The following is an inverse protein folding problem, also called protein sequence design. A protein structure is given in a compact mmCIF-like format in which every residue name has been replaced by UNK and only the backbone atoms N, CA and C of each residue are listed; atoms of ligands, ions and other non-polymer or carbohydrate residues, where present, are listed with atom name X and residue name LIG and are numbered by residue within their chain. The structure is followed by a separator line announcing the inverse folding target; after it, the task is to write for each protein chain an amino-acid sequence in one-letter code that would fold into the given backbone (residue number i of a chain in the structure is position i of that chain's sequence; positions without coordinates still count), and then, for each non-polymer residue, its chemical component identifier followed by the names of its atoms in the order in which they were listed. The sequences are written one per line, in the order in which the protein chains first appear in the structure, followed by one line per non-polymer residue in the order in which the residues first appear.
data_IF_011563448363
#
_entry.id   IF_011563448363
#
_cell.length_a   1.000
_cell.length_b   1.000
_cell.length_c   1.000
_cell.angle_alpha   90.00
_cell.angle_beta   90.00
_cell.angle_gamma   90.00
#
_symmetry.space_group_name_H-M   'P 1'
#
loop_
_entity.id
_entity.type
_entity.pdbx_description
1 polymer ?
#
# COMPACT_ATOMS: atom_id res chain seq x y z
N UNK A 1 -7.08 13.26 -17.41
CA UNK A 1 -5.80 12.84 -16.45
C UNK A 1 -6.22 12.15 -15.14
N UNK A 2 -7.20 11.78 -14.53
CA UNK A 2 -7.74 11.12 -13.34
C UNK A 2 -7.84 10.01 -14.40
N UNK A 3 -8.68 9.39 -14.93
CA UNK A 3 -8.63 8.33 -16.04
C UNK A 3 -7.65 7.58 -16.26
N UNK A 4 -6.79 8.53 -17.01
CA UNK A 4 -5.34 8.19 -17.49
C UNK A 4 -4.67 7.12 -16.31
N UNK A 5 -4.73 7.93 -15.34
CA UNK A 5 -3.63 7.35 -13.84
C UNK A 5 -4.35 5.70 -13.41
N UNK A 6 -5.65 6.02 -13.26
CA UNK A 6 -6.58 4.90 -13.44
C UNK A 6 -6.09 3.62 -14.49
N UNK A 7 -6.20 4.03 -15.72
CA UNK A 7 -5.94 3.04 -17.05
C UNK A 7 -4.38 2.84 -17.22
N UNK A 8 -3.88 3.23 -16.28
CA UNK A 8 -2.43 3.13 -16.28
C UNK A 8 -2.22 2.57 -14.86
N UNK A 9 -2.55 2.22 -13.94
CA UNK A 9 -1.87 1.66 -12.52
C UNK A 9 -3.32 0.87 -11.64
N UNK A 10 -4.28 1.11 -12.48
CA UNK A 10 -6.00 0.56 -11.85
C UNK A 10 -6.10 1.75 -10.70
N UNK A 11 -6.73 0.89 -9.81
CA UNK A 11 -6.60 1.53 -8.45
C UNK A 11 -5.35 2.04 -7.78
N UNK A 12 -4.83 2.82 -7.64
CA UNK A 12 -3.65 3.25 -6.97
C UNK A 12 -3.66 2.53 -5.28
N UNK A 13 -4.57 2.45 -4.61
CA UNK A 13 -4.99 1.62 -3.54
C UNK A 13 -4.17 0.24 -2.87
N UNK A 14 -3.09 -0.52 -3.72
CA UNK A 14 -3.00 -1.58 -3.79
C UNK A 14 -1.41 -1.05 -4.25
N UNK A 15 -0.65 -0.21 -4.66
CA UNK A 15 0.23 -0.19 -5.20
C UNK A 15 1.92 0.95 -4.56
N UNK A 16 1.15 1.99 -3.29
CA UNK A 16 2.40 2.20 -2.72
C UNK A 16 1.95 1.81 -1.21
N UNK A 17 3.70 0.96 -0.36
CA UNK A 17 4.85 1.25 -0.79
C UNK A 17 5.42 1.36 -2.11
N UNK A 18 4.99 0.01 -2.70
CA UNK A 18 6.18 -0.49 -3.28
C UNK A 18 6.60 -0.18 -4.90
N UNK A 19 5.22 0.93 -5.22
CA UNK A 19 5.28 1.10 -6.88
C UNK A 19 4.85 0.14 -7.84
N UNK A 20 4.92 0.16 -8.97
CA UNK A 20 4.44 -0.61 -9.94
C UNK A 20 6.03 -1.69 -10.24
N UNK A 21 5.53 -3.02 -10.15
CA UNK A 21 6.47 -4.23 -10.51
C UNK A 21 5.76 -4.68 -12.16
N UNK A 22 6.31 -3.86 -12.96
CA UNK A 22 5.79 -3.86 -14.13
C UNK A 22 6.83 -5.23 -14.87
N UNK A 23 7.54 -5.72 -14.64
CA UNK A 23 8.20 -6.94 -14.73
C UNK A 23 7.61 -7.73 -14.17
N UNK A 24 7.22 -8.07 -13.27
CA UNK A 24 6.76 -9.24 -12.45
C UNK A 24 4.95 -9.24 -13.50
N UNK A 25 4.26 -7.93 -13.30
CA UNK A 25 3.00 -7.87 -14.46
C UNK A 25 2.71 -8.34 -15.63
N UNK A 26 3.56 -7.85 -16.45
CA UNK A 26 4.05 -8.65 -17.87
C UNK A 26 4.72 -10.35 -17.44
N UNK A 27 5.41 -10.53 -16.63
CA UNK A 27 5.21 -12.40 -16.45
C UNK A 27 4.14 -13.01 -16.20
N UNK A 28 3.46 -12.39 -15.51
CA UNK A 28 2.31 -13.15 -15.05
C UNK A 28 1.13 -12.84 -16.35
N UNK A 29 1.30 -12.17 -17.15
CA UNK A 29 0.52 -12.25 -18.34
C UNK A 29 1.00 -13.42 -19.19
N UNK A 30 1.95 -12.89 -19.60
CA UNK A 30 3.12 -14.11 -20.06
C UNK A 30 2.60 -15.68 -19.61
N UNK A 31 3.16 -15.68 -18.51
CA UNK A 31 2.26 -17.18 -18.01
C UNK A 31 1.29 -17.42 -18.22
N UNK A 32 -0.08 -16.86 -18.14
CA UNK A 32 -1.43 -16.72 -18.26
C UNK A 32 -1.54 -16.80 -19.70
N UNK A 33 -0.78 -17.07 -20.39
CA UNK A 33 -1.30 -17.13 -22.11
C UNK A 33 -0.47 -18.39 -22.21
N UNK A 34 0.30 -19.09 -20.97
CA UNK A 34 1.14 -20.46 -21.92
C UNK A 34 0.59 -21.32 -21.03
N UNK A 35 -0.05 -20.88 -19.82
CA UNK A 35 -0.99 -22.26 -18.78
C UNK A 35 -2.11 -22.57 -19.38
N UNK A 36 -1.68 -24.22 -19.67
CA UNK A 36 -3.08 -24.85 -19.86
C UNK A 36 -4.38 -24.58 -18.65
N UNK A 37 -5.65 -24.21 -19.39
CA UNK A 37 -6.97 -23.69 -18.33
C UNK A 37 -7.08 -25.17 -17.82
N UNK A 38 -6.95 -25.91 -18.39
CA UNK A 38 -7.40 -27.41 -16.89
C UNK A 38 -6.89 -27.53 -15.83
N UNK A 39 -5.35 -27.18 -16.07
CA UNK A 39 -4.09 -27.03 -15.14
C UNK A 39 -4.83 -26.34 -14.31
N UNK A 40 -4.34 -25.16 -14.65
CA UNK A 40 -5.39 -23.50 -13.89
C UNK A 40 -6.83 -23.87 -13.09
N UNK A 41 -7.60 -25.10 -13.50
CA UNK A 41 -8.53 -25.30 -12.83
C UNK A 41 -8.26 -26.32 -11.69
N UNK A 42 -7.48 -27.46 -12.00
CA UNK A 42 -6.94 -27.68 -11.34
C UNK A 42 -6.18 -27.43 -9.54
N UNK A 43 -4.99 -26.17 -10.15
CA UNK A 43 -4.82 -25.70 -9.38
C UNK A 43 -5.82 -24.97 -8.21
N UNK A 44 -6.95 -24.39 -8.59
CA UNK A 44 -8.17 -23.83 -8.05
C UNK A 44 -8.94 -24.67 -7.19
N UNK A 45 -8.84 -25.42 -7.92
CA UNK A 45 -9.35 -27.00 -7.06
C UNK A 45 -8.84 -27.46 -6.13
N UNK A 46 -7.41 -27.36 -5.87
CA UNK A 46 -6.69 -28.09 -4.81
C UNK A 46 -6.37 -26.79 -4.01
N UNK A 47 -6.72 -25.57 -4.20
CA UNK A 47 -6.62 -24.30 -3.58
C UNK A 47 -8.16 -24.33 -2.97
N UNK A 48 -9.13 -24.63 -3.53
CA UNK A 48 -10.37 -25.19 -2.59
C UNK A 48 -10.73 -26.10 -1.67
N UNK A 49 -9.67 -27.15 -2.03
CA UNK A 49 -9.33 -28.22 -1.00
C UNK A 49 -8.46 -27.97 0.32
N UNK A 50 -7.75 -27.36 -0.28
CA UNK A 50 -6.95 -26.69 1.22
C UNK A 50 -7.09 -25.96 2.24
N UNK A 51 -8.56 -25.39 1.95
CA UNK A 51 -9.18 -24.15 2.65
C UNK A 51 -9.15 -24.56 4.60
N UNK A 52 -9.12 -23.76 5.64
CA UNK A 52 -9.08 -23.99 6.49
C UNK A 52 -10.30 -24.95 7.35
N UNK A 53 -11.46 -23.87 6.71
CA UNK A 53 -12.82 -23.98 7.35
C UNK A 53 -13.60 -24.03 5.88
N UNK A 54 -15.02 -24.47 6.37
CA UNK A 54 -16.08 -24.46 5.66
C UNK A 54 -16.78 -22.95 5.17
N UNK A 55 -16.55 -21.61 5.79
CA UNK A 55 -16.58 -20.49 5.12
C UNK A 55 -15.66 -20.40 4.30
N UNK A 56 -14.27 -20.53 4.29
CA UNK A 56 -13.48 -20.53 3.54
C UNK A 56 -13.42 -20.94 2.34
N UNK A 57 -13.66 -22.57 2.40
CA UNK A 57 -14.23 -23.23 1.35
C UNK A 57 -15.31 -22.70 0.72
N UNK A 58 -16.24 -22.43 1.26
CA UNK A 58 -17.26 -21.61 -0.11
C UNK A 58 -16.88 -20.41 -0.51
N UNK A 59 -15.75 -19.42 0.06
CA UNK A 59 -15.32 -18.30 -0.55
C UNK A 59 -14.66 -18.64 -1.50
N UNK A 60 -13.46 -19.92 -1.77
CA UNK A 60 -12.67 -20.21 -2.46
C UNK A 60 -13.23 -20.53 -3.87
N UNK A 61 -14.29 -21.65 -3.66
CA UNK A 61 -15.40 -22.77 -4.10
C UNK A 61 -16.11 -20.99 -5.08
N UNK A 62 -16.64 -20.46 -4.42
CA UNK A 62 -17.45 -19.25 -5.16
C UNK A 62 -16.64 -18.75 -6.44
N UNK A 63 -15.49 -18.22 -5.56
CA UNK A 63 -14.23 -17.77 -6.67
C UNK A 63 -13.71 -18.43 -7.91
N UNK A 64 -13.78 -19.67 -7.60
CA UNK A 64 -13.35 -20.95 -8.96
C UNK A 64 -14.62 -21.06 -9.39
N UNK A 65 -15.72 -21.20 -9.08
CA UNK A 65 -17.00 -21.53 -10.12
C UNK A 65 -16.84 -19.94 -11.06
N UNK A 66 -16.78 -18.85 -10.49
CA UNK A 66 -17.25 -17.83 -11.30
C UNK A 66 -15.78 -17.68 -12.08
N UNK A 67 -14.40 -18.43 -12.04
CA UNK A 67 -12.96 -18.39 -12.47
C UNK A 67 -13.48 -18.80 -14.30
N UNK A 68 -13.24 -18.20 -15.22
CA UNK A 68 -12.97 -18.17 -16.54
C UNK A 68 -12.09 -17.80 -16.95
N UNK A 69 -11.00 -18.79 -17.33
CA UNK A 69 -9.35 -18.83 -18.01
C UNK A 69 -9.80 -17.75 -18.83
N UNK A 70 -10.25 -17.56 -20.26
CA UNK A 70 -10.36 -16.73 -20.99
C UNK A 70 -10.78 -15.43 -20.61
N UNK A 71 -11.79 -15.20 -20.10
CA UNK A 71 -12.18 -13.90 -19.60
C UNK A 71 -11.08 -13.64 -18.93
N UNK A 72 -9.93 -13.73 -17.60
CA UNK A 72 -9.30 -13.58 -16.67
C UNK A 72 -8.06 -13.21 -17.82
N UNK A 73 -7.87 -13.80 -18.65
CA UNK A 73 -6.52 -13.20 -19.83
C UNK A 73 -6.85 -12.30 -20.80
N UNK A 74 -8.13 -12.10 -20.74
CA UNK A 74 -8.47 -11.05 -21.43
C UNK A 74 -8.07 -9.78 -21.23
N UNK A 75 -8.91 -9.62 -19.35
CA UNK A 75 -9.22 -8.97 -18.37
C UNK A 75 -7.48 -8.01 -18.62
N UNK A 76 -6.37 -9.32 -18.16
CA UNK A 76 -5.16 -8.82 -17.71
C UNK A 76 -4.32 -8.59 -19.09
N UNK A 77 -4.70 -8.42 -20.04
CA UNK A 77 -4.31 -8.24 -21.61
C UNK A 77 -4.49 -7.00 -21.31
N UNK A 78 -5.96 -6.19 -21.41
CA UNK A 78 -6.57 -5.38 -21.80
C UNK A 78 -5.92 -4.10 -20.65
N UNK A 79 -5.60 -4.75 -19.04
CA UNK A 79 -4.84 -3.62 -18.49
C UNK A 79 -3.98 -3.72 -18.84
N UNK A 80 -2.76 -4.36 -19.22
CA UNK A 80 -1.11 -4.33 -19.07
C UNK A 80 -1.29 -3.43 -21.01
N UNK A 81 -2.20 -3.57 -21.98
CA UNK A 81 -2.25 -3.04 -23.04
C UNK A 81 -2.79 -1.47 -22.70
N UNK A 82 -3.45 -1.17 -21.78
CA UNK A 82 -3.92 0.28 -21.27
C UNK A 82 -2.38 0.85 -20.82
N UNK A 83 -1.99 -0.04 -19.84
CA UNK A 83 -0.77 0.27 -19.65
C UNK A 83 0.08 1.22 -20.22
N UNK A 84 0.47 0.50 -21.27
CA UNK A 84 1.49 0.52 -22.45
C UNK A 84 1.13 1.42 -23.45
N UNK A 85 -0.29 1.76 -23.84
CA UNK A 85 -0.94 2.61 -24.27
C UNK A 85 -0.70 3.89 -23.74
N UNK A 86 -0.57 4.36 -22.32
CA UNK A 86 -0.77 5.33 -21.07
C UNK A 86 1.09 5.88 -21.58
N UNK A 87 1.82 4.54 -21.62
CA UNK A 87 3.56 4.86 -21.28
C UNK A 87 3.67 5.33 -22.65
N UNK A 88 2.80 5.07 -24.42
CA UNK A 88 3.44 5.17 -25.24
C UNK A 88 3.24 7.07 -25.58
N UNK A 89 1.93 7.40 -24.58
CA UNK A 89 2.08 9.07 -24.90
C UNK A 89 2.62 9.96 -23.67
N UNK A 90 4.01 9.18 -22.86
CA UNK A 90 4.56 10.13 -21.64
C UNK A 90 5.62 10.65 -22.56
N UNK A 91 5.90 11.03 -23.44
CA UNK A 91 6.70 12.14 -24.24
C UNK A 91 5.56 13.42 -24.23
N UNK A 92 4.92 12.92 -24.55
CA UNK A 92 3.86 14.01 -24.75
C UNK A 92 3.51 14.60 -23.10
N UNK A 93 3.54 13.83 -22.59
CA UNK A 93 2.55 13.94 -21.05
C UNK A 93 3.97 15.06 -20.44
N UNK A 94 5.12 14.53 -20.30
CA UNK A 94 6.06 15.19 -19.86
C UNK A 94 6.23 16.64 -20.33
N UNK A 95 5.27 17.03 -21.36
CA UNK A 95 5.21 19.19 -20.80
C UNK A 95 4.44 19.55 -20.05
N UNK A 96 3.31 18.52 -19.76
CA UNK A 96 2.30 19.05 -18.80
C UNK A 96 2.50 19.79 -17.23
N UNK A 97 3.70 19.18 -16.71
CA UNK A 97 5.09 19.70 -15.37
C UNK A 97 4.29 21.31 -15.36
N UNK A 98 5.01 21.75 -16.80
CA UNK A 98 4.71 23.48 -16.95
C UNK A 98 3.48 23.93 -17.28
N UNK A 99 2.40 23.11 -17.08
CA UNK A 99 1.16 24.00 -17.91
C UNK A 99 0.86 24.88 -16.97
N UNK A 100 0.29 25.75 -16.96
CA UNK A 100 -0.38 26.87 -16.55
C UNK A 100 -1.59 26.50 -15.12
N UNK A 101 -2.38 25.44 -15.38
CA UNK A 101 -3.38 24.37 -14.71
C UNK A 101 -2.46 23.86 -13.81
N UNK A 102 -2.17 24.74 -12.23
CA UNK A 102 -2.14 23.76 -11.41
C UNK A 102 -2.58 21.83 -11.31
N UNK A 103 -4.08 21.65 -11.59
CA UNK A 103 -4.71 20.50 -11.57
C UNK A 103 -4.28 19.69 -12.71
N UNK A 104 -3.64 19.82 -14.07
CA UNK A 104 -3.30 19.51 -14.87
C UNK A 104 -1.48 18.93 -14.22
N UNK A 105 -0.70 19.72 -13.74
CA UNK A 105 0.04 19.70 -13.03
C UNK A 105 0.57 18.46 -12.61
N UNK A 106 -0.10 18.55 -11.10
CA UNK A 106 -0.14 17.78 -10.06
C UNK A 106 -0.59 16.16 -10.76
N UNK A 107 -1.55 16.25 -11.51
CA UNK A 107 -2.21 14.92 -11.96
C UNK A 107 -1.00 14.67 -12.70
N UNK A 108 -0.33 15.01 -13.80
CA UNK A 108 0.84 14.43 -14.54
C UNK A 108 2.01 14.21 -13.61
N UNK A 109 2.35 14.79 -12.30
CA UNK A 109 3.74 14.66 -11.84
C UNK A 109 3.01 13.48 -11.18
N UNK A 110 2.16 13.11 -10.71
CA UNK A 110 1.76 11.38 -10.33
C UNK A 110 1.74 10.46 -10.86
N UNK A 111 1.46 11.02 -12.42
CA UNK A 111 1.32 10.09 -13.63
C UNK A 111 2.56 9.38 -13.66
N UNK A 112 3.31 10.16 -13.80
CA UNK A 112 5.17 9.88 -14.37
C UNK A 112 5.84 8.96 -13.10
N UNK A 113 5.35 8.72 -11.79
CA UNK A 113 5.54 8.21 -11.16
C UNK A 113 5.52 6.51 -11.29
N UNK A 114 4.46 6.24 -12.35
CA UNK A 114 4.18 4.85 -12.28
C UNK A 114 5.16 3.87 -13.32
N UNK A 115 6.01 4.73 -14.40
CA UNK A 115 6.61 4.10 -15.58
C UNK A 115 8.15 4.12 -15.16
N UNK A 116 8.17 3.12 -14.24
CA UNK A 116 10.11 2.94 -13.87
C UNK A 116 10.53 3.01 -14.99
N UNK A 117 9.99 2.07 -16.39
CA UNK A 117 11.08 1.64 -17.52
C UNK A 117 11.39 3.15 -18.23
N UNK A 118 10.65 4.69 -17.76
CA UNK A 118 10.86 6.12 -18.59
C UNK A 118 11.20 6.81 -17.06
N UNK A 119 11.61 6.40 -16.44
CA UNK A 119 12.55 6.65 -15.16
C UNK A 119 13.62 7.91 -15.35
N UNK A 120 14.22 8.19 -16.06
CA UNK A 120 15.56 8.88 -16.55
C UNK A 120 14.44 10.28 -17.26
N UNK A 121 13.65 9.95 -18.16
CA UNK A 121 12.73 11.30 -18.76
C UNK A 121 11.65 12.22 -18.15
N UNK A 122 11.12 11.12 -16.89
CA UNK A 122 10.35 11.33 -15.85
C UNK A 122 11.22 12.31 -15.06
N UNK A 123 11.85 11.89 -14.44
CA UNK A 123 12.45 12.61 -13.52
C UNK A 123 12.97 13.83 -14.19
N UNK A 124 14.10 13.85 -15.30
CA UNK A 124 14.33 15.09 -15.92
C UNK A 124 13.16 16.07 -16.26
N UNK A 125 11.78 15.59 -16.36
CA UNK A 125 10.84 16.34 -16.90
C UNK A 125 9.87 17.13 -15.20
N UNK A 126 9.99 16.07 -14.80
CA UNK A 126 9.95 17.09 -13.16
C UNK A 126 10.82 18.19 -12.09
N UNK A 127 12.38 17.44 -12.29
CA UNK A 127 13.23 18.80 -11.96
C UNK A 127 13.07 20.08 -12.12
N UNK A 128 13.04 20.55 -13.66
CA UNK A 128 12.99 22.13 -13.89
C UNK A 128 11.91 22.44 -13.27
N UNK A 129 10.79 21.91 -13.48
CA UNK A 129 9.30 22.73 -13.27
C UNK A 129 9.13 22.80 -11.29
N UNK A 130 9.42 21.45 -10.82
CA UNK A 130 9.71 21.33 -9.18
C UNK A 130 10.69 23.13 -8.41
N UNK A 131 11.50 23.20 -9.15
CA UNK A 131 12.65 24.63 -8.58
C UNK A 131 11.70 25.44 -8.59
N UNK A 132 10.53 25.90 -9.26
CA UNK A 132 9.31 26.90 -9.29
C UNK A 132 8.43 27.04 -8.53
N UNK A 133 8.01 25.48 -8.47
CA UNK A 133 6.32 25.69 -7.80
C UNK A 133 6.23 26.41 -6.73
N UNK A 134 5.14 26.77 -6.48
CA UNK A 134 4.57 26.85 -4.88
C UNK A 134 3.42 25.97 -4.91
N UNK A 135 2.77 25.56 -5.77
CA UNK A 135 1.76 24.68 -4.94
C UNK A 135 1.59 23.24 -4.45
N UNK A 136 1.72 23.16 -3.10
CA UNK A 136 2.42 21.77 -2.19
C UNK A 136 1.53 20.78 -2.65
N UNK A 137 0.66 20.83 -3.25
CA UNK A 137 -0.07 19.51 -3.86
C UNK A 137 0.67 19.05 -5.21
N UNK A 138 1.21 19.76 -6.06
CA UNK A 138 1.92 19.83 -7.15
C UNK A 138 3.30 19.01 -6.44
N UNK A 139 4.09 19.83 -5.92
CA UNK A 139 4.91 19.01 -4.90
C UNK A 139 4.89 17.63 -4.34
N UNK A 140 4.01 17.80 -3.33
CA UNK A 140 4.09 16.26 -2.73
C UNK A 140 3.36 15.78 -3.88
N UNK A 141 3.03 15.51 -4.93
CA UNK A 141 2.70 14.12 -5.77
C UNK A 141 4.08 14.10 -6.77
N UNK A 142 4.82 15.00 -7.17
CA UNK A 142 6.01 15.02 -7.39
C UNK A 142 7.10 14.20 -6.23
N UNK A 143 7.33 14.56 -5.09
CA UNK A 143 8.43 13.76 -4.17
C UNK A 143 7.90 12.22 -4.28
N UNK A 144 6.31 12.01 -4.46
CA UNK A 144 6.11 10.84 -4.36
C UNK A 144 6.53 9.66 -5.53
N UNK A 145 6.27 10.57 -6.23
CA UNK A 145 6.81 9.79 -8.01
C UNK A 145 8.12 10.17 -8.10
N UNK A 146 9.08 11.14 -7.52
CA UNK A 146 10.33 10.66 -7.69
C UNK A 146 10.88 9.39 -6.87
N UNK A 147 10.29 9.34 -5.51
CA UNK A 147 10.39 8.00 -4.91
C UNK A 147 9.77 6.87 -5.39
N UNK A 148 8.68 6.70 -6.26
CA UNK A 148 8.52 5.89 -7.16
C UNK A 148 9.71 5.27 -8.05
N UNK A 149 10.12 6.28 -8.64
CA UNK A 149 11.02 6.12 -10.05
C UNK A 149 12.33 5.87 -9.56
N UNK A 150 12.57 5.95 -8.27
CA UNK A 150 14.08 5.84 -7.58
C UNK A 150 15.09 7.07 -7.54
N UNK A 151 14.50 8.46 -7.68
CA UNK A 151 15.34 9.30 -8.18
C UNK A 151 16.31 10.07 -6.79
N UNK A 152 17.16 9.05 -6.45
CA UNK A 152 17.97 9.45 -5.38
C UNK A 152 18.83 10.97 -5.62
N UNK A 153 19.24 11.59 -6.41
CA UNK A 153 19.83 12.74 -6.83
C UNK A 153 19.21 13.60 -6.20
N UNK A 154 17.84 13.27 -5.60
CA UNK A 154 16.73 14.50 -4.79
C UNK A 154 16.59 14.41 -3.52
N UNK A 155 17.11 13.55 -2.93
CA UNK A 155 17.64 13.46 -1.72
C UNK A 155 17.51 14.88 -0.81
N UNK A 156 19.07 15.42 -1.01
CA UNK A 156 19.02 16.69 -0.10
C UNK A 156 18.02 17.64 0.04
N UNK A 157 17.26 18.20 -1.45
CA UNK A 157 16.10 18.46 -1.07
C UNK A 157 14.62 18.13 -0.70
N UNK A 158 14.72 16.90 -1.06
CA UNK A 158 13.96 16.35 0.12
C UNK A 158 14.12 16.74 1.35
N UNK A 159 15.33 16.50 1.76
CA UNK A 159 15.42 16.57 3.24
C UNK A 159 15.19 18.19 4.02
N UNK A 160 15.39 19.40 2.80
CA UNK A 160 15.57 20.13 3.22
C UNK A 160 13.65 20.92 3.43
N UNK A 161 12.70 20.00 3.19
CA UNK A 161 11.25 19.93 2.53
C UNK A 161 10.86 19.31 4.02
N UNK A 162 11.40 18.95 5.46
CA UNK A 162 10.76 18.32 6.04
C UNK A 162 11.66 19.40 7.25
N UNK A 163 11.99 20.24 7.51
CA UNK A 163 12.01 21.55 8.34
C UNK A 163 11.29 22.42 8.21
N UNK A 164 9.91 22.29 6.79
CA UNK A 164 9.26 23.22 6.10
C UNK A 164 8.30 23.58 6.49
N UNK A 165 7.44 24.68 6.43
CA UNK A 165 6.43 24.97 7.50
C UNK A 165 4.90 23.52 7.18
N UNK A 166 4.53 23.43 5.88
CA UNK A 166 3.58 22.71 5.31
C UNK A 166 3.42 21.30 5.45
N UNK A 167 2.63 20.63 6.86
CA UNK A 167 2.40 19.59 6.73
C UNK A 167 2.48 18.68 5.92
N UNK A 168 1.94 18.91 4.65
CA UNK A 168 1.57 18.08 3.62
C UNK A 168 2.69 17.78 2.79
N UNK A 169 4.11 18.50 2.69
CA UNK A 169 5.25 18.20 2.69
C UNK A 169 5.70 17.94 2.97
N UNK A 170 5.87 17.76 4.41
CA UNK A 170 6.57 17.31 5.24
C UNK A 170 6.56 15.78 5.54
N UNK A 171 5.05 15.58 4.84
CA UNK A 171 5.14 14.55 4.87
C UNK A 171 5.09 13.65 3.94
N UNK A 172 5.12 14.04 2.89
CA UNK A 172 5.54 13.74 1.08
C UNK A 172 6.85 13.64 1.12
N UNK A 173 7.70 13.79 1.68
CA UNK A 173 9.03 14.46 1.57
C UNK A 173 9.50 12.72 2.35
N UNK A 174 9.12 12.80 4.29
CA UNK A 174 9.24 11.63 4.43
C UNK A 174 8.99 10.46 3.90
N UNK A 175 7.66 10.25 3.48
CA UNK A 175 7.05 9.12 2.54
C UNK A 175 8.40 8.81 1.82
N UNK A 176 8.49 9.64 0.75
CA UNK A 176 9.40 9.45 -0.64
C UNK A 176 10.71 9.08 0.40
N UNK A 177 11.70 9.74 1.21
CA UNK A 177 12.79 9.28 1.75
C UNK A 177 12.57 7.99 2.35
N UNK A 178 11.43 8.19 3.54
CA UNK A 178 11.40 6.82 4.04
C UNK A 178 10.92 5.24 2.52
N UNK A 179 10.68 5.49 1.44
CA UNK A 179 11.03 4.73 0.38
C UNK A 179 12.05 4.62 0.03
N UNK A 180 12.96 5.24 -0.09
CA UNK A 180 14.26 5.35 -0.58
C UNK A 180 15.36 4.69 0.61
N UNK A 181 14.64 4.22 1.87
CA UNK A 181 15.50 3.75 2.55
C UNK A 181 16.27 4.35 3.63
N UNK A 182 16.02 5.93 3.46
CA UNK A 182 16.33 6.86 3.94
C UNK A 182 15.48 7.33 5.47
N UNK A 183 15.26 6.62 6.29
CA UNK A 183 14.64 6.90 7.97
C UNK A 183 15.17 6.99 8.57
N UNK A 184 16.19 8.26 8.53
CA UNK A 184 16.40 9.05 9.70
C UNK A 184 15.41 9.26 10.84
N UNK A 185 15.89 10.18 11.95
CA UNK A 185 14.91 10.13 12.96
C UNK A 185 13.82 11.42 12.26
N UNK A 186 14.23 12.43 11.59
CA UNK A 186 13.49 13.68 11.20
C UNK A 186 12.43 13.09 10.46
N UNK A 187 12.55 11.79 9.52
CA UNK A 187 11.62 11.35 8.44
C UNK A 187 10.84 10.45 9.28
N UNK A 188 10.89 9.75 10.54
CA UNK A 188 10.31 8.97 11.53
C UNK A 188 9.25 9.90 12.05
N UNK A 189 10.05 11.15 12.59
CA UNK A 189 8.88 11.90 13.13
C UNK A 189 7.84 12.69 12.70
N UNK A 190 8.32 12.81 11.31
CA UNK A 190 7.37 13.47 10.20
C UNK A 190 6.31 12.45 9.64
N UNK A 191 6.70 11.16 9.75
CA UNK A 191 5.66 10.30 9.55
C UNK A 191 4.79 9.81 10.58
N UNK A 192 5.11 10.06 11.84
CA UNK A 192 4.48 10.11 13.01
C UNK A 192 3.46 10.73 13.53
N UNK A 193 3.61 12.02 13.20
CA UNK A 193 3.62 13.60 13.14
C UNK A 193 1.78 13.05 12.11
N UNK A 194 2.00 12.75 10.44
CA UNK A 194 1.05 12.40 9.48
C UNK A 194 0.12 11.15 10.31
N UNK A 195 0.62 10.23 10.95
CA UNK A 195 -0.10 9.44 11.74
C UNK A 195 -1.09 9.66 12.66
N UNK A 196 -0.36 10.30 13.33
CA UNK A 196 -1.14 10.80 15.09
C UNK A 196 -2.24 12.35 14.64
N UNK A 197 -2.16 12.84 13.14
CA UNK A 197 -2.65 13.45 12.97
C UNK A 197 -4.28 14.24 12.64
N UNK A 198 -4.81 15.17 12.82
CA UNK A 198 -6.38 14.88 12.00
C UNK A 198 -6.57 13.91 11.13
N UNK A 199 -7.45 13.13 11.17
CA UNK A 199 -8.26 12.84 9.46
C UNK A 199 -8.55 13.91 9.02
N UNK A 200 -7.31 13.84 7.63
CA UNK A 200 -7.56 14.93 6.49
C UNK A 200 -8.77 14.75 5.63
N UNK A 201 -9.84 15.34 5.99
CA UNK A 201 -11.11 15.26 4.87
C UNK A 201 -10.44 16.08 3.73
N UNK A 202 -10.86 15.80 2.86
CA UNK A 202 -10.80 16.24 1.51
C UNK A 202 -9.75 15.88 0.36
N UNK A 203 -10.20 15.12 -1.00
CA UNK A 203 -10.06 15.04 -1.93
C UNK A 203 -9.46 16.04 -2.73
N UNK A 204 -7.90 15.53 -2.91
CA UNK A 204 -7.06 16.01 -4.25
C UNK A 204 -7.49 15.40 -4.92
N UNK A 205 -8.48 14.98 -6.13
CA UNK A 205 -8.37 14.41 -6.93
C UNK A 205 -6.94 14.46 -8.05
N UNK A 206 -6.47 13.76 -8.60
CA UNK A 206 -7.37 12.46 -8.98
C UNK A 206 -6.99 11.24 -7.41
N UNK A 207 -6.22 11.42 -6.28
CA UNK A 207 -6.02 10.42 -5.47
C UNK A 207 -6.31 10.18 -4.29
N UNK A 208 -6.57 8.78 -3.39
CA UNK A 208 -7.04 9.09 -2.28
C UNK A 208 -5.75 9.47 -1.39
N UNK A 209 -5.77 10.61 -0.88
CA UNK A 209 -5.28 10.50 -0.09
C UNK A 209 -5.14 10.11 1.84
N UNK A 210 -4.86 9.10 1.42
CA UNK A 210 -4.92 8.56 2.71
C UNK A 210 -3.29 8.38 3.25
N UNK A 211 -3.16 9.47 3.90
CA UNK A 211 -1.89 9.93 4.24
C UNK A 211 -1.24 9.48 5.41
N UNK A 212 -2.36 8.61 6.54
CA UNK A 212 -2.35 7.35 7.59
C UNK A 212 -1.79 6.84 7.85
N UNK A 213 -2.37 5.49 6.15
CA UNK A 213 -2.44 4.70 6.24
C UNK A 213 -0.87 4.48 5.29
N UNK A 214 -0.91 5.49 4.74
CA UNK A 214 0.97 5.63 3.56
C UNK A 214 1.94 5.80 4.41
N UNK A 215 1.39 6.59 5.60
CA UNK A 215 2.75 6.37 6.84
C UNK A 215 2.64 5.41 7.39
N UNK A 216 2.03 4.47 8.22
CA UNK A 216 1.93 3.86 8.79
C UNK A 216 2.53 2.96 7.81
N UNK A 217 2.55 2.72 6.35
CA UNK A 217 3.01 1.42 5.77
C UNK A 217 4.62 2.06 5.40
N UNK A 218 5.28 2.65 5.40
CA UNK A 218 6.06 3.75 5.38
C UNK A 218 7.09 3.16 6.79
N UNK A 219 6.57 3.64 8.06
CA UNK A 219 6.62 3.33 9.50
C UNK A 219 7.58 1.60 9.41
N UNK A 220 6.46 0.88 8.78
CA UNK A 220 6.42 -0.12 8.89
C UNK A 220 7.45 -1.07 8.08
N UNK A 221 7.71 -0.59 6.94
CA UNK A 221 9.03 -0.76 6.12
C UNK A 221 10.32 -0.47 6.53
N UNK A 222 9.83 0.38 7.77
CA UNK A 222 11.88 0.68 8.42
C UNK A 222 11.97 -0.28 9.62
N UNK A 223 11.17 -0.95 10.05
CA UNK A 223 11.13 -2.08 10.42
C UNK A 223 11.73 -2.02 12.04
N UNK A 224 12.96 -2.87 12.01
CA UNK A 224 13.49 -2.84 13.87
C UNK A 224 14.23 -1.49 13.69
N UNK A 225 14.26 -0.60 12.60
CA UNK A 225 15.01 0.93 12.94
C UNK A 225 13.68 1.98 13.97
N UNK A 226 12.63 1.49 13.89
CA UNK A 226 11.55 2.38 14.56
C UNK A 226 11.83 2.37 16.19
N UNK A 227 11.81 3.59 16.43
CA UNK A 227 11.87 3.86 17.85
C UNK A 227 10.61 3.40 18.67
N UNK A 228 10.35 2.79 19.25
CA UNK A 228 9.23 2.07 20.58
C UNK A 228 8.36 3.22 20.48
N UNK A 229 8.40 4.79 20.65
CA UNK A 229 7.44 5.75 20.41
C UNK A 229 7.10 5.85 19.08
N UNK A 230 7.33 5.40 18.04
CA UNK A 230 6.70 5.49 16.90
C UNK A 230 5.89 3.83 16.54
N UNK A 231 6.41 2.97 17.55
CA UNK A 231 5.20 1.54 17.58
C UNK A 231 4.21 2.30 18.33
N UNK A 232 4.36 2.89 19.62
CA UNK A 232 3.11 3.44 20.30
C UNK A 232 2.12 3.81 19.65
N UNK A 233 2.68 4.86 18.83
CA UNK A 233 1.92 5.76 18.15
C UNK A 233 0.90 5.12 17.00
N UNK A 234 1.14 4.01 16.54
CA UNK A 234 1.34 3.05 15.68
C UNK A 234 -0.22 2.14 16.03
N UNK A 235 0.41 1.55 16.69
CA UNK A 235 -0.47 0.74 17.83
C UNK A 235 -1.99 1.76 18.73
N UNK A 236 -1.39 3.23 19.20
CA UNK A 236 -2.38 3.67 19.54
C UNK A 236 -3.59 4.21 18.09
N UNK A 237 -2.90 4.52 16.56
CA UNK A 237 -3.87 4.63 15.50
C UNK A 237 -4.85 3.99 15.38
N UNK A 238 -4.27 2.41 15.86
CA UNK A 238 -4.89 0.92 15.30
C UNK A 238 -5.82 0.72 16.95
N UNK A 239 -5.13 1.07 17.36
CA UNK A 239 -6.56 1.08 18.63
C UNK A 239 -8.03 1.85 18.46
N UNK A 240 -7.96 3.11 18.21
CA UNK A 240 -8.38 4.62 17.81
C UNK A 240 -9.29 4.23 16.33
N UNK A 241 -8.80 3.94 15.57
CA UNK A 241 -8.90 3.31 14.37
C UNK A 241 -10.68 2.88 13.80
N UNK A 242 -11.39 3.49 13.23
CA UNK A 242 -12.82 3.13 12.73
C UNK A 242 -12.84 1.65 12.07
N UNK A 243 -14.10 1.38 11.98
CA UNK A 243 -14.00 -0.30 11.14
C UNK A 243 -13.34 -0.56 10.59
N UNK A 244 -13.40 0.84 9.21
CA UNK A 244 -13.32 0.68 8.13
C UNK A 244 -11.69 1.30 7.77
N UNK A 245 -11.01 2.14 8.88
CA UNK A 245 -9.64 2.20 8.86
C UNK A 245 -8.91 1.48 9.79
N UNK A 246 -9.32 0.44 10.34
CA UNK A 246 -8.97 -0.75 11.21
C UNK A 246 -8.32 -1.99 10.25
N UNK A 247 -8.85 -2.05 8.34
CA UNK A 247 -8.38 -2.71 7.88
C UNK A 247 -7.33 -2.72 7.22
N UNK A 248 -7.41 -1.29 7.19
CA UNK A 248 -5.93 -0.22 6.38
C UNK A 248 -4.62 -0.18 7.69
N UNK A 249 -5.25 0.01 8.85
CA UNK A 249 -4.25 -0.16 9.45
C UNK A 249 -3.52 -1.54 9.92
N UNK A 250 -4.19 -2.71 9.86
CA UNK A 250 -3.95 -4.02 9.96
C UNK A 250 -2.63 -4.26 9.37
N UNK A 251 -2.68 -4.43 8.32
CA UNK A 251 -1.51 -4.70 7.70
C UNK A 251 0.07 -3.54 7.59
N UNK A 252 -0.28 -2.56 8.27
CA UNK A 252 1.35 -1.83 9.06
C UNK A 252 1.52 -2.60 10.33
N UNK A 253 0.57 -2.39 10.89
CA UNK A 253 0.90 -3.12 12.63
C UNK A 253 0.93 -4.36 12.23
N UNK A 254 0.72 -5.39 11.47
CA UNK A 254 1.52 -6.23 11.21
C UNK A 254 2.85 -6.51 10.84
N UNK A 255 3.18 -5.78 9.38
CA UNK A 255 4.06 -5.91 8.76
C UNK A 255 5.44 -5.05 9.86
N UNK A 256 4.98 -4.47 10.75
CA UNK A 256 5.78 -3.77 11.95
C UNK A 256 6.16 -5.19 12.49
N UNK A 257 5.48 -5.81 13.50
CA UNK A 257 5.22 -6.95 14.26
C UNK A 257 6.17 -8.46 13.62
N UNK A 258 5.88 -8.47 12.46
CA UNK A 258 6.18 -9.59 11.86
C UNK A 258 7.14 -9.24 10.47
N UNK A 259 8.22 -9.03 10.61
CA UNK A 259 8.60 -8.42 9.56
C UNK A 259 9.53 -9.64 8.56
N UNK A 260 9.07 -11.05 9.11
CA UNK A 260 9.32 -12.01 7.97
C UNK A 260 7.84 -12.55 8.02
N UNK A 261 7.87 -13.46 6.95
CA UNK A 261 6.74 -14.40 6.51
C UNK A 261 6.60 -15.08 7.72
N UNK A 262 4.99 -14.69 7.96
CA UNK A 262 4.52 -15.62 9.17
C UNK A 262 4.54 -17.07 9.22
N UNK A 263 5.03 -17.30 10.54
CA UNK A 263 5.63 -18.98 10.56
C UNK A 263 4.33 -19.70 10.62
N UNK A 264 4.70 -20.91 9.49
CA UNK A 264 3.43 -22.15 9.82
C UNK A 264 4.44 -23.48 10.02
N UNK A 265 4.13 -23.88 11.27
CA UNK A 265 2.71 -24.30 11.78
C UNK A 265 2.90 -22.28 12.58
N UNK A 266 1.79 -22.02 13.39
CA UNK A 266 1.49 -20.98 14.32
C UNK A 266 1.86 -21.23 15.60
N UNK A 267 3.23 -20.41 16.04
CA UNK A 267 4.07 -20.39 17.20
C UNK A 267 2.46 -19.67 18.39
N UNK A 268 2.92 -20.49 19.59
CA UNK A 268 2.06 -20.38 20.83
C UNK A 268 2.30 -18.67 20.82
N UNK A 269 0.99 -18.11 21.84
CA UNK A 269 1.34 -16.70 22.19
C UNK A 269 2.23 -16.41 23.24
N UNK A 270 2.47 -17.35 23.95
CA UNK A 270 3.74 -16.90 24.70
C UNK A 270 4.79 -16.80 23.98
N UNK A 271 5.36 -17.62 23.20
CA UNK A 271 6.51 -17.46 22.37
C UNK A 271 6.73 -16.16 21.47
N UNK A 272 5.68 -15.63 21.36
CA UNK A 272 5.55 -14.08 20.53
C UNK A 272 6.52 -13.05 21.51
N UNK A 273 7.24 -11.97 20.70
CA UNK A 273 7.37 -10.83 21.45
C UNK A 273 6.46 -10.03 21.97
N UNK A 274 6.95 -9.06 22.44
CA UNK A 274 6.03 -7.99 23.32
C UNK A 274 5.09 -7.51 22.19
N UNK A 275 6.13 -6.96 21.25
CA UNK A 275 5.67 -6.21 20.10
C UNK A 275 4.40 -7.31 19.12
N UNK A 276 4.66 -7.83 19.33
CA UNK A 276 3.94 -8.98 18.68
C UNK A 276 2.41 -9.18 19.49
N UNK A 277 2.66 -9.78 20.59
CA UNK A 277 1.56 -9.62 21.67
C UNK A 277 0.67 -8.51 21.70
N UNK A 278 1.29 -7.39 21.58
CA UNK A 278 0.66 -6.23 21.65
C UNK A 278 -0.65 -6.17 20.40
N UNK A 279 0.30 -5.99 19.00
CA UNK A 279 -0.91 -6.05 17.84
C UNK A 279 -1.50 -7.41 17.59
N UNK A 280 -1.65 -8.30 18.51
CA UNK A 280 -3.00 -9.23 17.97
C UNK A 280 -3.21 -9.47 19.21
N UNK A 281 -3.24 -9.29 20.16
CA UNK A 281 -4.40 -8.64 21.49
C UNK A 281 -4.94 -6.89 20.82
N UNK A 282 -4.60 -5.97 20.34
CA UNK A 282 -5.72 -4.92 19.65
C UNK A 282 -6.34 -5.33 18.47
N UNK A 283 -5.96 -6.42 17.62
CA UNK A 283 -6.58 -7.04 16.56
C UNK A 283 -7.55 -7.57 17.26
N UNK A 284 -7.63 -8.84 18.53
CA UNK A 284 -8.29 -9.24 18.44
C UNK A 284 -9.45 -8.68 19.46
N UNK A 285 -9.00 -7.44 20.08
CA UNK A 285 -10.38 -6.32 21.16
C UNK A 285 -11.14 -5.42 19.49
N UNK A 286 -10.94 -5.76 18.63
CA UNK A 286 -11.70 -5.10 17.53
C UNK A 286 -13.22 -5.15 17.58
N UNK A 287 -14.05 -4.43 17.63
CA UNK A 287 -15.50 -4.42 17.96
C UNK A 287 -15.79 -5.32 16.95
N UNK A 288 -17.40 -6.55 16.91
CA UNK A 288 -17.98 -7.39 15.82
C UNK A 288 -18.00 -6.51 14.85
N UNK A 289 -18.28 -5.31 14.51
CA UNK A 289 -18.56 -4.80 13.09
C UNK A 289 -17.08 -4.69 12.24
N UNK A 290 -15.79 -5.09 13.05
CA UNK A 290 -14.73 -5.09 12.12
C UNK A 290 -14.52 -6.22 11.57
N UNK A 291 -14.99 -7.32 12.59
CA UNK A 291 -15.14 -8.60 12.57
C UNK A 291 -15.52 -9.00 11.03
N UNK A 292 -17.03 -8.44 10.51
CA UNK A 292 -18.09 -8.31 9.70
C UNK A 292 -17.31 -8.75 8.00
N UNK A 293 -16.00 -7.79 8.53
CA UNK A 293 -15.36 -7.40 6.98
C UNK A 293 -14.45 -8.95 6.37
N UNK A 294 -14.48 -9.23 4.94
CA UNK A 294 -14.01 -10.58 4.75
C UNK A 294 -12.19 -9.83 4.55
N UNK A 295 -12.08 -8.70 4.09
CA UNK A 295 -11.08 -8.20 3.97
C UNK A 295 -9.98 -8.19 5.35
N UNK A 296 -10.66 -7.81 6.92
CA UNK A 296 -10.03 -7.91 7.87
C UNK A 296 -9.52 -9.20 7.92
N UNK A 297 -10.87 -10.58 8.14
CA UNK A 297 -10.92 -12.06 8.48
C UNK A 297 -9.43 -12.35 7.10
N UNK A 298 -9.38 -11.97 6.22
CA UNK A 298 -8.81 -12.25 4.87
C UNK A 298 -7.16 -11.83 5.66
N UNK A 299 -6.44 -10.84 5.68
CA UNK A 299 -5.75 -9.95 6.53
C UNK A 299 -4.88 -11.23 7.68
N UNK A 300 -5.81 -11.23 8.97
CA UNK A 300 -5.59 -12.33 9.69
C UNK A 300 -4.87 -13.59 9.26
N UNK A 301 -5.69 -13.94 8.29
CA UNK A 301 -5.51 -15.56 8.00
C UNK A 301 -4.11 -15.42 7.12
N UNK A 302 -3.60 -14.49 6.25
CA UNK A 302 -2.70 -13.94 5.67
C UNK A 302 -1.29 -14.11 6.23
N UNK A 303 -1.69 -13.32 7.60
CA UNK A 303 -0.48 -13.06 8.44
C UNK A 303 -0.53 -14.32 9.67
N UNK A 304 -1.44 -15.55 9.19
CA UNK A 304 -1.82 -16.66 10.21
C UNK A 304 -1.94 -16.31 11.95
N UNK A 305 -3.05 -15.15 12.46
CA UNK A 305 -3.72 -15.08 13.50
C UNK A 305 -4.88 -15.92 13.17
N UNK A 306 -5.62 -16.60 14.10
CA UNK A 306 -6.91 -17.02 14.13
C UNK A 306 -7.65 -15.80 13.00
N UNK A 307 -9.08 -16.42 12.13
CA UNK A 307 -9.33 -15.68 11.29
C UNK A 307 -10.90 -15.41 11.68
N UNK A 308 -11.79 -15.94 13.31
CA UNK A 308 -12.43 -15.32 13.76
C UNK A 308 -12.37 -14.90 15.53
N UNK A 309 -13.40 -13.97 15.75
CA UNK A 309 -13.38 -12.93 17.02
C UNK A 309 -12.59 -14.28 18.28
N UNK A 310 -13.70 -15.25 18.09
CA UNK A 310 -13.59 -15.87 19.33
C UNK A 310 -12.30 -16.92 19.46
N UNK A 311 -11.50 -17.70 18.20
CA UNK A 311 -10.45 -18.13 18.00
C UNK A 311 -9.45 -16.69 18.36
N UNK A 312 -9.26 -15.93 17.48
CA UNK A 312 -7.95 -14.69 17.94
C UNK A 312 -8.22 -14.23 19.42
N UNK A 313 -9.60 -13.90 19.85
CA UNK A 313 -9.20 -13.69 21.44
C UNK A 313 -8.43 -14.70 22.49
N UNK A 314 -9.28 -15.83 22.06
CA UNK A 314 -8.49 -17.32 23.22
C UNK A 314 -6.96 -17.55 22.70
N UNK A 315 -6.61 -17.38 21.20
CA UNK A 315 -5.54 -17.90 21.30
C UNK A 315 -4.39 -15.75 22.20
N UNK A 316 -5.10 -14.95 22.38
CA UNK A 316 -4.13 -13.35 22.47
C UNK A 316 -4.54 -13.72 24.57
N UNK A 317 -5.21 -14.63 25.03
CA UNK A 317 -5.21 -14.68 26.06
C UNK A 317 -6.55 -14.03 26.67
N UNK A 318 -7.14 -13.67 25.71
CA UNK A 318 -8.68 -12.51 26.77
C UNK A 318 -9.60 -14.04 26.50
N UNK A 319 -10.55 -13.16 27.40
CA UNK A 319 -12.25 -13.89 27.42
C UNK A 319 -12.75 -14.34 26.65
N UNK A 320 -13.32 -15.24 26.14
CA UNK A 320 -14.27 -14.80 25.12
C UNK A 320 -15.49 -14.22 25.06
N UNK A 321 -15.50 -13.52 24.26
CA UNK A 321 -16.89 -12.49 24.72
C UNK A 321 -18.00 -13.29 24.48
N UNK A 322 -18.86 -13.26 25.24
CA UNK A 322 -20.48 -13.57 25.72
C UNK A 322 -21.19 -12.76 23.97
#
# INVERSE_FOLDING_TARGET
MHLLCALAAGHDEGLPPDGMDITAWRAEVEKARTVDPAEKMRELDQWVRRACDEGERRVRQMRRDMYDHAEALRCMEAELAAYDAVRAELPRLRTLPTAADPYLRTATAYLLGFFPEEAAGSLTALEAPLARETVPEVLAKAFISIALLSGTGLIPWLREHLDGPDPLLRWAAALSLARMDHGDPKVITALVAALTGPAQDAACPPFRDDRRTYAALSLARLGDRLPEQAVDAMLECLARASQLEACAMAVPALRMAFPQDPPRPRPPFAELTERQQRVVRLLAEKGPETWRWSNFTGILRAWNPPGDPAGCRTYAGLAASQ
#
